data_IF_109040898137
#
_entry.id   IF_109040898137
#
_cell.length_a   1.000
_cell.length_b   1.000
_cell.length_c   1.000
_cell.angle_alpha   90.00
_cell.angle_beta   90.00
_cell.angle_gamma   90.00
#
_symmetry.space_group_name_H-M   'P 1'
#
loop_
_entity.id
_entity.type
_entity.pdbx_description
1 polymer ?
#
# COMPACT_ATOMS: atom_id res chain seq x y z
N UNK A 1 45.93 -5.46 -22.42
CA UNK A 1 45.28 -4.42 -21.01
C UNK A 1 44.23 -4.09 -21.63
N UNK A 2 42.85 -4.30 -22.09
CA UNK A 2 41.91 -4.42 -20.49
C UNK A 2 41.42 -2.61 -20.63
N UNK A 3 40.09 -2.08 -20.76
CA UNK A 3 38.97 -2.87 -20.07
C UNK A 3 37.78 -2.81 -20.92
N UNK A 4 36.92 -3.85 -20.85
CA UNK A 4 35.56 -3.64 -21.51
C UNK A 4 34.69 -2.89 -19.93
N UNK A 5 34.15 -2.09 -20.63
CA UNK A 5 32.76 -1.25 -19.45
C UNK A 5 31.72 -2.34 -19.63
N UNK A 6 31.31 -2.77 -18.56
CA UNK A 6 30.40 -3.57 -17.84
C UNK A 6 29.70 -2.72 -18.15
N UNK A 7 28.34 -2.64 -18.43
CA UNK A 7 27.15 -2.48 -18.56
C UNK A 7 26.47 -3.01 -17.33
N UNK A 8 25.95 -2.33 -16.07
CA UNK A 8 25.06 -2.97 -15.18
C UNK A 8 23.97 -2.73 -15.41
N UNK A 9 23.12 -4.11 -15.46
CA UNK A 9 21.67 -4.42 -15.61
C UNK A 9 21.25 -3.49 -14.37
N UNK A 10 21.09 -2.44 -14.63
CA UNK A 10 19.65 -2.46 -13.93
C UNK A 10 18.06 -3.26 -14.57
N UNK A 11 17.83 -4.07 -13.32
CA UNK A 11 16.74 -4.87 -14.00
C UNK A 11 15.77 -3.96 -14.36
N UNK A 12 15.47 -3.85 -15.72
CA UNK A 12 13.96 -3.25 -16.00
C UNK A 12 12.98 -4.28 -15.67
N UNK A 13 12.20 -3.26 -14.50
CA UNK A 13 10.85 -4.02 -14.32
C UNK A 13 9.79 -4.01 -15.66
N UNK A 14 9.46 -5.21 -16.05
CA UNK A 14 8.56 -4.86 -17.21
C UNK A 14 7.28 -5.01 -16.99
N UNK A 15 6.64 -3.43 -16.41
CA UNK A 15 5.14 -3.79 -16.50
C UNK A 15 4.44 -3.82 -17.54
N UNK A 16 4.10 -4.92 -17.09
CA UNK A 16 2.72 -5.79 -17.93
C UNK A 16 1.60 -4.41 -18.23
N UNK A 17 1.34 -3.77 -19.33
CA UNK A 17 0.52 -2.47 -19.37
C UNK A 17 -1.05 -3.01 -19.18
N UNK A 18 -1.41 -3.83 -18.43
CA UNK A 18 -2.91 -4.30 -18.82
C UNK A 18 -3.91 -4.18 -17.30
N UNK A 19 -3.21 -4.07 -16.34
CA UNK A 19 -4.56 -4.49 -15.24
C UNK A 19 -3.98 -3.66 -14.41
N UNK A 20 -4.42 -2.22 -14.20
CA UNK A 20 -4.19 -1.34 -13.08
C UNK A 20 -5.36 -0.75 -12.36
N UNK A 21 -5.55 -0.71 -11.26
CA UNK A 21 -6.42 -0.65 -10.72
C UNK A 21 -6.65 0.92 -9.76
N UNK A 22 -7.83 1.53 -9.50
CA UNK A 22 -8.08 2.50 -8.94
C UNK A 22 -8.17 2.31 -7.00
N UNK A 23 -6.81 2.39 -5.85
CA UNK A 23 -7.16 2.42 -4.76
C UNK A 23 -7.90 3.92 -4.07
N UNK A 24 -8.56 3.57 -3.28
CA UNK A 24 -9.10 4.46 -2.68
C UNK A 24 -9.35 4.37 -0.91
N UNK A 25 -8.72 4.94 -0.34
CA UNK A 25 -8.63 4.52 1.08
C UNK A 25 -9.09 5.66 1.80
N UNK A 26 -10.02 5.92 2.44
CA UNK A 26 -10.88 6.97 3.41
C UNK A 26 -11.06 6.40 5.37
N UNK A 27 -10.35 6.38 6.25
CA UNK A 27 -10.23 5.89 7.55
C UNK A 27 -10.07 6.75 8.32
N UNK A 28 -11.13 6.38 9.91
CA UNK A 28 -10.22 6.82 10.91
C UNK A 28 -9.73 5.97 11.69
N UNK A 29 -8.75 6.06 12.25
CA UNK A 29 -7.80 5.10 13.07
C UNK A 29 -7.44 5.40 14.78
N UNK A 30 -7.88 4.44 15.36
CA UNK A 30 -7.63 4.71 16.40
C UNK A 30 -6.54 5.37 17.36
N UNK A 31 -6.63 6.15 18.28
CA UNK A 31 -5.65 6.22 18.87
C UNK A 31 -4.22 4.92 19.42
N UNK A 32 -3.51 4.86 19.90
CA UNK A 32 -2.54 3.90 20.49
C UNK A 32 -1.24 3.14 19.37
N UNK A 33 -1.79 3.85 18.22
CA UNK A 33 -0.14 3.31 17.35
C UNK A 33 0.86 3.37 17.84
N UNK A 34 2.16 2.70 18.10
CA UNK A 34 3.33 2.67 18.35
C UNK A 34 3.81 3.80 17.60
N UNK A 35 4.94 4.42 18.00
CA UNK A 35 6.36 5.32 16.95
C UNK A 35 6.23 4.65 15.90
N UNK A 36 7.03 3.21 16.07
CA UNK A 36 7.18 2.51 14.97
C UNK A 36 5.86 1.92 14.12
N UNK A 37 5.40 1.39 14.50
CA UNK A 37 3.78 1.28 13.14
C UNK A 37 3.61 2.90 12.98
N UNK A 38 3.83 3.99 13.63
CA UNK A 38 3.10 5.72 12.88
C UNK A 38 4.20 5.37 12.22
N UNK A 39 5.80 5.34 12.04
CA UNK A 39 6.81 5.94 11.31
C UNK A 39 6.45 4.89 9.99
N UNK A 40 6.57 3.59 9.79
CA UNK A 40 6.11 2.53 9.20
C UNK A 40 5.21 3.01 7.92
N UNK A 41 4.10 3.01 8.95
CA UNK A 41 2.29 3.82 8.32
C UNK A 41 3.00 4.85 7.11
N UNK A 42 3.72 6.15 8.05
CA UNK A 42 4.30 7.43 7.22
C UNK A 42 5.21 7.11 6.07
N UNK A 43 5.98 6.03 6.42
CA UNK A 43 6.83 5.79 4.75
C UNK A 43 6.12 4.98 3.83
N UNK A 44 4.98 4.13 4.56
CA UNK A 44 3.91 3.53 3.12
C UNK A 44 3.59 4.85 2.36
N UNK A 45 3.09 5.33 3.03
CA UNK A 45 2.26 6.75 2.55
C UNK A 45 3.24 7.48 1.76
N UNK A 46 4.42 7.52 2.09
CA UNK A 46 5.52 8.67 1.13
C UNK A 46 5.39 9.60 2.48
N UNK A 47 5.37 10.06 3.70
CA UNK A 47 5.66 10.83 4.56
C UNK A 47 6.83 10.77 5.12
N UNK A 48 7.56 9.90 5.28
CA UNK A 48 8.51 9.65 6.07
C UNK A 48 10.02 8.68 5.74
N UNK A 49 10.99 8.43 5.90
CA UNK A 49 11.90 7.78 5.38
C UNK A 49 11.31 6.61 5.89
N UNK A 50 12.04 5.14 5.62
CA UNK A 50 11.68 3.93 5.93
C UNK A 50 12.33 3.43 7.01
N UNK A 51 11.57 3.10 8.19
CA UNK A 51 11.94 2.72 9.22
C UNK A 51 13.43 1.52 8.97
N UNK A 52 14.05 1.21 10.37
CA UNK A 52 15.18 0.29 10.20
C UNK A 52 14.12 -1.09 10.85
N UNK A 53 13.31 -1.18 11.14
CA UNK A 53 12.66 -2.60 11.27
C UNK A 53 11.10 -2.00 10.85
N UNK A 54 10.45 -3.17 10.10
CA UNK A 54 9.25 -3.59 9.88
C UNK A 54 8.36 -4.12 10.88
N UNK A 55 6.75 -3.81 10.78
CA UNK A 55 5.78 -4.52 11.82
C UNK A 55 4.81 -4.31 11.48
N UNK A 56 3.93 -3.58 10.16
CA UNK A 56 3.31 -3.66 9.29
C UNK A 56 2.60 -4.35 8.28
N UNK A 57 4.10 -4.48 7.05
CA UNK A 57 4.36 -5.52 6.23
C UNK A 57 5.64 -5.65 6.33
N UNK A 58 5.98 -6.79 6.85
CA UNK A 58 7.13 -7.57 6.80
C UNK A 58 8.04 -8.24 5.69
N UNK A 59 7.76 -8.64 4.87
CA UNK A 59 7.91 -9.51 3.83
C UNK A 59 8.25 -8.72 2.28
N UNK A 60 8.80 -8.54 1.45
CA UNK A 60 9.08 -8.05 0.35
C UNK A 60 9.82 -8.98 -0.54
N UNK A 61 9.33 -10.21 -0.99
CA UNK A 61 9.82 -11.27 -1.80
C UNK A 61 10.36 -10.75 -2.89
N UNK A 62 11.40 -10.30 -3.30
CA UNK A 62 11.76 -10.55 -5.32
C UNK A 62 12.81 -11.44 -5.42
N UNK A 63 12.73 -12.41 -6.37
CA UNK A 63 13.15 -13.02 -7.49
C UNK A 63 14.43 -12.40 -8.04
N UNK A 64 15.35 -12.18 -6.99
CA UNK A 64 16.97 -11.30 -8.30
C UNK A 64 17.39 -12.85 -8.89
N UNK A 65 18.16 -12.21 -10.18
CA UNK A 65 19.69 -13.63 -10.39
C UNK A 65 20.72 -13.39 -9.89
N UNK A 66 21.42 -14.32 -9.14
CA UNK A 66 22.65 -14.66 -8.72
C UNK A 66 23.55 -14.16 -9.65
N UNK A 67 25.25 -13.68 -9.01
CA UNK A 67 26.33 -13.82 -9.96
C UNK A 67 26.51 -15.04 -10.45
N UNK A 68 26.04 -16.46 -10.11
CA UNK A 68 26.15 -17.95 -10.61
C UNK A 68 25.07 -18.24 -11.24
N UNK A 69 24.06 -17.28 -11.79
CA UNK A 69 22.94 -17.62 -12.57
C UNK A 69 21.61 -18.45 -11.79
N UNK A 70 21.89 -18.44 -10.41
CA UNK A 70 20.71 -19.09 -9.86
C UNK A 70 19.44 -17.66 -9.32
N UNK A 71 18.65 -18.22 -9.30
CA UNK A 71 17.33 -17.33 -8.63
C UNK A 71 17.35 -17.69 -7.44
N UNK A 72 17.54 -16.68 -6.56
CA UNK A 72 17.28 -16.21 -5.11
C UNK A 72 15.95 -15.57 -4.65
N UNK A 73 15.53 -15.54 -3.25
CA UNK A 73 14.61 -14.33 -3.30
C UNK A 73 15.17 -13.89 -1.88
N UNK A 74 15.33 -12.23 -2.75
CA UNK A 74 15.86 -11.11 -1.35
C UNK A 74 14.74 -10.86 -0.94
N UNK A 75 14.51 -10.06 0.04
CA UNK A 75 13.74 -9.35 0.79
C UNK A 75 13.86 -7.48 0.43
N UNK A 76 13.06 -6.81 -0.67
CA UNK A 76 13.51 -5.53 -1.24
C UNK A 76 12.25 -4.64 -0.77
N UNK A 77 12.61 -4.34 0.24
CA UNK A 77 10.88 -3.89 0.78
C UNK A 77 10.71 -1.94 0.10
N UNK A 78 9.27 -1.73 -0.25
CA UNK A 78 9.09 -0.69 -0.81
C UNK A 78 7.85 -0.05 -0.06
N UNK A 79 7.65 1.74 -0.28
CA UNK A 79 6.56 1.57 0.05
C UNK A 79 5.40 1.81 -0.34
N UNK A 80 4.52 1.29 -0.12
CA UNK A 80 2.83 0.64 -0.70
C UNK A 80 2.05 1.86 -1.38
N UNK A 81 2.06 2.95 -0.53
CA UNK A 81 0.91 3.93 -0.74
C UNK A 81 1.58 5.32 -0.92
N UNK A 82 2.79 5.57 -1.86
CA UNK A 82 3.50 6.54 -1.72
C UNK A 82 3.98 7.53 -3.37
N UNK A 83 2.52 6.62 -3.73
CA UNK A 83 2.52 7.41 -5.25
C UNK A 83 2.29 8.90 -5.26
N UNK A 84 2.81 9.91 -5.98
CA UNK A 84 2.57 10.83 -6.07
C UNK A 84 2.28 11.65 -7.54
N UNK A 85 2.31 12.69 -7.82
CA UNK A 85 1.79 12.94 -8.89
C UNK A 85 0.61 13.00 -9.60
N UNK A 86 0.82 13.18 -10.82
CA UNK A 86 -0.24 12.98 -11.91
C UNK A 86 -0.71 11.11 -11.73
N UNK A 87 -1.90 11.07 -11.97
CA UNK A 87 -2.33 9.76 -12.02
C UNK A 87 -2.02 9.63 -13.83
N UNK A 88 -1.83 8.59 -13.90
CA UNK A 88 -1.25 7.98 -15.22
C UNK A 88 -2.74 7.38 -16.16
N UNK A 89 -3.19 6.48 -15.50
CA UNK A 89 -4.95 5.68 -16.28
C UNK A 89 -6.29 6.64 -15.52
N UNK A 90 -5.86 7.04 -14.46
CA UNK A 90 -7.26 7.33 -13.20
C UNK A 90 -7.62 8.57 -13.67
N UNK A 91 -6.53 9.63 -14.05
CA UNK A 91 -6.74 11.08 -14.04
C UNK A 91 -6.60 11.66 -12.79
N UNK A 92 -6.80 12.89 -12.83
CA UNK A 92 -6.59 13.39 -11.14
C UNK A 92 -4.88 13.46 -10.67
N UNK A 93 -4.63 13.07 -9.56
CA UNK A 93 -3.47 13.42 -8.69
C UNK A 93 -3.30 11.84 -7.79
N UNK A 94 -2.33 11.32 -7.45
CA UNK A 94 -1.93 10.27 -6.45
C UNK A 94 -1.75 11.19 -5.48
N UNK A 95 -2.49 10.99 -4.15
CA UNK A 95 -1.93 11.44 -2.66
C UNK A 95 -2.05 10.52 -1.25
N UNK A 96 -1.81 10.58 -0.95
CA UNK A 96 -1.50 10.12 0.56
C UNK A 96 -1.49 11.41 1.71
N UNK A 97 -1.96 11.32 2.84
CA UNK A 97 -2.51 12.11 3.69
C UNK A 97 -2.46 11.44 4.87
N UNK A 98 -2.35 11.43 5.91
CA UNK A 98 -2.48 11.36 7.51
C UNK A 98 -2.34 12.18 8.33
N UNK A 99 -3.37 12.91 9.19
CA UNK A 99 -3.75 13.81 9.77
C UNK A 99 -4.03 13.56 11.85
N UNK A 100 -3.47 13.91 12.73
CA UNK A 100 -3.48 14.05 13.89
C UNK A 100 -5.30 14.32 14.20
N UNK A 101 -6.06 13.57 14.79
CA UNK A 101 -7.26 14.32 15.28
C UNK A 101 -7.24 14.41 16.68
N UNK A 102 -6.34 14.99 17.26
CA UNK A 102 -6.04 15.25 18.75
C UNK A 102 -7.29 16.65 19.26
N UNK A 103 -8.34 17.40 18.19
CA UNK A 103 -8.86 18.59 18.39
C UNK A 103 -10.48 17.89 18.16
N UNK A 104 -10.79 16.45 17.77
CA UNK A 104 -11.77 16.03 17.34
C UNK A 104 -12.55 15.03 18.17
N UNK A 105 -14.09 15.07 18.61
CA UNK A 105 -14.50 13.74 19.16
C UNK A 105 -13.61 12.45 18.01
N UNK A 106 -13.37 11.67 18.94
CA UNK A 106 -12.58 10.60 18.72
C UNK A 106 -11.51 10.52 18.19
N UNK A 107 -10.41 10.91 19.32
CA UNK A 107 -8.88 10.76 18.95
C UNK A 107 -8.12 9.90 18.13
N UNK A 108 -6.82 10.04 17.73
CA UNK A 108 -6.54 9.01 16.74
C UNK A 108 -5.77 9.85 15.34
N UNK A 109 -5.99 9.18 14.36
CA UNK A 109 -5.99 9.74 13.13
C UNK A 109 -6.59 9.50 11.83
N UNK A 110 -6.59 10.54 10.95
CA UNK A 110 -7.20 10.87 9.94
C UNK A 110 -6.52 10.01 8.96
N UNK A 111 -6.79 9.24 8.00
CA UNK A 111 -6.15 8.68 7.02
C UNK A 111 -6.91 9.20 5.74
N UNK A 112 -6.15 9.32 4.81
CA UNK A 112 -6.44 9.23 2.98
C UNK A 112 -5.53 9.11 2.21
N UNK A 113 -6.12 7.90 1.09
CA UNK A 113 -4.85 7.59 0.30
C UNK A 113 -5.73 7.31 -1.12
N UNK A 114 -5.21 7.67 -2.47
CA UNK A 114 -5.50 7.58 -3.71
C UNK A 114 -4.54 6.99 -4.47
N UNK A 115 -4.08 5.90 -5.09
CA UNK A 115 -3.08 5.41 -5.70
C UNK A 115 -4.17 4.35 -6.72
N UNK A 116 -2.83 4.46 -7.96
CA UNK A 116 -2.61 3.50 -8.75
C UNK A 116 -2.24 2.36 -9.07
N UNK A 117 -2.53 0.97 -8.55
CA UNK A 117 -1.84 -0.26 -8.08
C UNK A 117 -2.37 -1.02 -8.88
N UNK A 118 -1.08 -2.28 -8.90
CA UNK A 118 -1.71 -3.40 -9.91
C UNK A 118 -1.44 -4.63 -9.26
N UNK A 119 -2.32 -5.53 -9.72
CA UNK A 119 -2.31 -6.96 -9.02
C UNK A 119 -1.82 -7.26 -8.63
N UNK A 120 -0.02 -7.57 -9.13
CA UNK A 120 0.67 -7.71 -8.41
C UNK A 120 0.99 -7.48 -6.98
N UNK A 121 0.65 -6.45 -6.53
CA UNK A 121 1.07 -5.28 -5.25
C UNK A 121 0.00 -5.93 -4.19
N UNK A 122 -1.47 -6.58 -4.82
CA UNK A 122 -2.57 -6.60 -4.07
C UNK A 122 -2.75 -7.59 -2.42
N UNK A 123 -0.91 -8.39 -2.52
CA UNK A 123 -0.70 -9.32 -1.27
C UNK A 123 -0.47 -8.61 -0.38
N UNK A 124 0.64 -7.46 -0.39
CA UNK A 124 1.13 -6.58 0.17
C UNK A 124 0.48 -5.43 1.00
N UNK A 125 -0.17 -5.10 -0.13
CA UNK A 125 -1.58 -4.11 -0.17
C UNK A 125 -2.67 -4.79 0.89
N UNK A 126 -2.82 -6.03 0.69
CA UNK A 126 -3.84 -6.89 1.41
C UNK A 126 -3.53 -6.57 2.81
N UNK A 127 -1.56 -7.03 2.95
CA UNK A 127 -1.62 -7.33 4.52
C UNK A 127 -1.67 -5.54 5.41
N UNK A 128 -1.55 -4.63 4.42
CA UNK A 128 -1.23 -3.36 4.99
C UNK A 128 -3.07 -2.47 5.29
N UNK A 129 -3.70 -3.10 4.40
CA UNK A 129 -5.45 -2.84 4.70
C UNK A 129 -5.89 -4.01 5.72
N UNK A 130 -5.64 -4.76 5.85
CA UNK A 130 -5.88 -5.99 7.08
C UNK A 130 -5.28 -5.35 8.80
N UNK A 131 -4.10 -4.77 8.45
CA UNK A 131 -3.52 -4.04 9.44
C UNK A 131 -4.34 -2.25 9.81
N UNK A 132 -4.59 -1.84 9.14
CA UNK A 132 -5.40 -0.75 9.33
C UNK A 132 -6.98 -1.05 9.44
N UNK A 133 -7.35 -2.02 8.96
CA UNK A 133 -9.19 -2.75 9.87
C UNK A 133 -8.53 -2.75 11.01
N UNK A 134 -7.99 -3.75 11.36
CA UNK A 134 -7.66 -4.41 13.07
C UNK A 134 -7.59 -2.23 13.63
N UNK A 135 -7.19 -1.59 13.36
CA UNK A 135 -6.82 -0.14 14.15
C UNK A 135 -8.24 0.80 13.67
N UNK A 136 -8.76 0.27 12.82
CA UNK A 136 -10.25 1.34 12.74
C UNK A 136 -10.55 2.08 13.53
N UNK A 137 -11.48 3.16 13.64
CA UNK A 137 -12.24 3.47 14.85
C UNK A 137 -13.21 2.68 14.81
N UNK A 138 -14.10 2.47 15.91
CA UNK A 138 -15.54 2.31 16.46
C UNK A 138 -16.89 2.81 15.14
N UNK A 139 -16.48 3.67 14.53
CA UNK A 139 -17.25 4.77 14.04
C UNK A 139 -17.55 4.19 12.59
N UNK A 140 -16.43 3.15 12.34
CA UNK A 140 -16.59 2.61 10.83
C UNK A 140 -16.74 1.46 10.42
N UNK A 141 -17.97 0.55 11.13
CA UNK A 141 -18.09 -0.88 11.09
C UNK A 141 -19.34 -0.72 10.22
N UNK A 142 -19.21 -1.58 9.09
CA UNK A 142 -19.99 -2.20 8.29
C UNK A 142 -20.69 -3.04 8.98
N UNK A 143 -22.05 -3.79 8.81
CA UNK A 143 -22.43 -4.45 9.43
C UNK A 143 -21.78 -5.80 8.72
N UNK A 144 -22.05 -6.85 10.11
CA UNK A 144 -21.75 -8.29 9.96
C UNK A 144 -19.99 -8.34 10.36
N UNK A 145 -19.49 -7.50 10.79
CA UNK A 145 -18.09 -7.96 10.90
C UNK A 145 -17.20 -7.55 10.57
N UNK A 146 -17.39 -7.30 9.33
CA UNK A 146 -16.46 -6.41 8.30
C UNK A 146 -16.44 -5.05 8.52
N UNK A 147 -15.29 -4.38 7.92
CA UNK A 147 -14.60 -3.17 8.25
C UNK A 147 -14.30 -2.73 6.82
N UNK A 148 -15.12 -1.58 6.01
CA UNK A 148 -15.36 -0.84 5.56
C UNK A 148 -13.64 -0.07 5.10
N UNK A 149 -13.15 -0.17 4.16
CA UNK A 149 -11.51 0.26 4.28
C UNK A 149 -11.12 1.38 3.30
N UNK A 150 -12.30 1.39 2.24
CA UNK A 150 -12.14 2.33 1.31
C UNK A 150 -12.86 1.76 0.11
N UNK A 151 -12.46 1.97 -1.44
CA UNK A 151 -13.09 1.18 -2.36
C UNK A 151 -11.78 0.92 -3.55
N UNK A 152 -12.24 -0.18 -4.36
CA UNK A 152 -11.28 -0.45 -5.16
C UNK A 152 -12.20 0.09 -6.64
N UNK A 153 -11.35 0.05 -7.92
CA UNK A 153 -11.96 0.04 -9.58
C UNK A 153 -11.06 -0.42 -10.07
N UNK A 154 -11.29 -1.08 -11.04
CA UNK A 154 -10.43 -1.44 -12.45
C UNK A 154 -10.35 0.04 -13.11
N UNK A 155 -9.72 0.18 -13.51
CA UNK A 155 -9.42 1.75 -14.40
C UNK A 155 -10.21 2.31 -15.37
N UNK A 156 -10.46 1.05 -16.31
CA UNK A 156 -11.83 1.17 -17.39
C UNK A 156 -12.99 0.78 -16.63
N UNK A 157 -13.39 0.51 -15.59
CA UNK A 157 -14.34 0.65 -15.12
C UNK A 157 -15.05 2.09 -15.11
N UNK A 158 -16.53 2.17 -14.67
CA UNK A 158 -16.97 3.17 -14.24
C UNK A 158 -17.54 3.27 -13.26
N UNK A 159 -17.23 2.75 -12.16
CA UNK A 159 -18.02 2.16 -10.83
C UNK A 159 -16.97 1.79 -9.77
N UNK A 160 -17.03 2.32 -8.75
CA UNK A 160 -16.06 1.88 -7.74
C UNK A 160 -16.91 1.07 -6.83
N UNK A 161 -16.13 -0.27 -6.39
CA UNK A 161 -16.79 -1.14 -5.49
C UNK A 161 -16.26 -1.05 -4.17
N UNK A 162 -17.27 -1.34 -2.87
CA UNK A 162 -16.43 -1.11 -1.61
C UNK A 162 -15.51 -2.18 -1.05
N UNK A 163 -14.32 -1.42 -0.84
CA UNK A 163 -13.47 -2.41 -0.44
C UNK A 163 -13.92 -2.77 1.35
N UNK A 164 -13.51 -4.14 1.64
CA UNK A 164 -13.49 -4.48 2.65
C UNK A 164 -12.62 -5.46 3.36
N UNK A 165 -12.57 -5.36 4.42
CA UNK A 165 -11.76 -6.97 5.38
C UNK A 165 -12.70 -7.33 6.16
N UNK A 166 -12.35 -8.39 6.06
CA UNK A 166 -13.72 -9.54 6.94
C UNK A 166 -12.32 -10.61 7.27
N UNK A 167 -12.40 -11.51 8.59
CA UNK A 167 -11.80 -12.48 8.89
C UNK A 167 -10.41 -11.86 8.94
N UNK A 168 -9.51 -11.21 8.99
CA UNK A 168 -8.63 -10.65 8.59
C UNK A 168 -8.07 -11.07 6.90
N UNK A 169 -8.89 -10.96 5.90
CA UNK A 169 -8.50 -10.82 4.78
C UNK A 169 -9.16 -9.78 4.04
N UNK A 170 -9.27 -9.44 2.97
CA UNK A 170 -9.05 -8.42 1.93
C UNK A 170 -10.56 -9.20 1.13
N UNK A 171 -11.73 -8.62 0.95
CA UNK A 171 -12.59 -9.35 -0.09
C UNK A 171 -12.59 -7.78 -1.08
N UNK A 172 -11.23 -8.81 -2.07
CA UNK A 172 -11.12 -7.70 -3.65
C UNK A 172 -12.47 -8.27 -4.53
N UNK A 173 -12.94 -7.01 -4.79
CA UNK A 173 -14.13 -7.10 -5.86
C UNK A 173 -13.14 -7.84 -7.15
N UNK A 174 -14.01 -8.72 -7.62
CA UNK A 174 -14.19 -9.37 -8.82
C UNK A 174 -14.84 -8.82 -9.90
#
# INVERSE_FOLDING_TARGET
MTAGLALSGAGSRVFRVSDMYELLIALDLREGLSEQELAELNWHLGLGPRPECLSIVTEFPFIVVDDSGIAVIENDPCPLLAGRGAAWRVGGVLSSALADRADLPGEGWSLTSRQEIHPDEFEKIGELLCWLAARTHETHPLGDGAVGVGSLRFCEAEAFDVLQVAGGQVNWPT
#
